data_IF_083950726331
#
_entry.id   IF_083950726331
#
_cell.length_a   1.000
_cell.length_b   1.000
_cell.length_c   1.000
_cell.angle_alpha   90.00
_cell.angle_beta   90.00
_cell.angle_gamma   90.00
#
_symmetry.space_group_name_H-M   'P 1'
#
loop_
_entity.id
_entity.type
_entity.pdbx_description
1 polymer ?
#
# COMPACT_ATOMS: atom_id res chain seq x y z
N UNK A 1 4.06 -2.07 18.69
CA UNK A 1 5.29 -1.15 17.83
C UNK A 1 6.02 -0.30 18.12
N UNK A 2 5.61 0.43 19.22
CA UNK A 2 7.01 0.68 20.15
C UNK A 2 8.13 0.42 20.36
N UNK A 3 8.22 -0.54 21.69
CA UNK A 3 8.87 -1.29 21.67
C UNK A 3 9.91 -2.30 20.86
N UNK A 4 9.21 -2.61 19.34
CA UNK A 4 9.91 -3.07 18.26
C UNK A 4 10.68 -2.05 17.61
N UNK A 5 10.25 -0.76 17.44
CA UNK A 5 10.63 0.08 16.51
C UNK A 5 11.58 1.07 17.27
N UNK A 6 11.87 0.97 18.65
CA UNK A 6 13.15 1.53 19.62
C UNK A 6 14.33 0.76 19.41
N UNK A 7 13.92 -0.75 19.24
CA UNK A 7 15.02 -1.60 19.12
C UNK A 7 15.32 -1.53 17.53
N UNK A 8 14.70 -2.02 16.56
CA UNK A 8 15.55 -1.11 15.50
C UNK A 8 15.81 -0.31 15.32
N UNK A 9 15.76 0.80 15.71
CA UNK A 9 16.03 1.84 15.49
C UNK A 9 17.95 2.38 15.44
N UNK A 10 17.84 1.49 16.51
CA UNK A 10 19.72 1.36 16.83
C UNK A 10 20.13 0.08 16.18
N UNK A 11 19.56 -1.11 15.78
CA UNK A 11 20.04 -2.24 15.49
C UNK A 11 20.01 -2.56 13.53
N UNK A 12 18.91 -1.59 13.12
CA UNK A 12 19.00 -2.13 11.65
C UNK A 12 19.69 -1.06 10.81
N UNK A 13 20.41 -0.96 9.84
CA UNK A 13 20.70 0.26 8.95
C UNK A 13 19.77 0.30 7.81
N UNK A 14 18.76 -0.23 7.50
CA UNK A 14 17.71 -0.53 6.59
C UNK A 14 16.61 0.53 6.74
N UNK A 15 16.14 0.96 5.82
CA UNK A 15 14.99 1.20 6.03
C UNK A 15 13.72 0.29 6.01
N UNK A 16 12.56 0.78 7.25
CA UNK A 16 11.77 0.09 8.27
C UNK A 16 10.56 0.11 7.22
N UNK A 17 9.91 -1.20 7.34
CA UNK A 17 8.07 -1.20 6.31
C UNK A 17 7.36 -1.24 7.62
N UNK A 18 6.65 -0.14 8.40
CA UNK A 18 5.62 -0.27 9.12
C UNK A 18 4.46 -0.83 8.75
N UNK A 19 3.96 -2.13 9.12
CA UNK A 19 2.60 -2.59 8.83
C UNK A 19 1.70 -2.87 10.05
N UNK A 20 0.53 -1.82 9.87
CA UNK A 20 -0.32 -1.98 10.29
C UNK A 20 -1.49 -0.99 9.62
N UNK A 21 -3.18 -1.40 9.91
CA UNK A 21 -4.15 -0.01 9.44
C UNK A 21 -4.25 0.83 10.55
N UNK A 22 -3.69 0.80 11.74
CA UNK A 22 -4.02 1.57 13.04
C UNK A 22 -3.48 3.00 12.69
N UNK A 23 -3.54 4.22 12.52
CA UNK A 23 -3.50 4.91 12.62
C UNK A 23 -1.98 5.44 14.29
N UNK A 24 -2.98 5.39 15.25
CA UNK A 24 -2.06 5.12 16.42
C UNK A 24 -1.24 4.17 16.54
N UNK A 25 -1.12 2.75 16.18
CA UNK A 25 -0.28 1.99 16.01
C UNK A 25 1.40 2.37 15.37
N UNK A 26 0.76 3.23 14.21
CA UNK A 26 1.56 3.92 12.88
C UNK A 26 2.62 4.90 13.97
N UNK A 27 1.86 5.77 14.61
CA UNK A 27 2.67 6.89 14.88
C UNK A 27 3.46 6.71 16.46
N UNK A 28 3.24 5.77 17.08
CA UNK A 28 3.89 4.72 18.11
C UNK A 28 4.83 4.24 17.22
N UNK A 29 5.05 3.78 16.25
CA UNK A 29 6.08 3.33 15.39
C UNK A 29 7.32 4.54 15.31
N UNK A 30 6.56 5.01 14.52
CA UNK A 30 7.71 6.42 13.88
C UNK A 30 8.18 7.16 14.66
N UNK A 31 7.45 7.58 15.73
CA UNK A 31 8.01 8.40 16.90
C UNK A 31 9.66 8.01 16.98
N UNK A 32 9.87 6.42 16.91
CA UNK A 32 11.25 5.86 17.37
C UNK A 32 12.30 6.33 15.97
N UNK A 33 11.84 5.90 14.75
CA UNK A 33 12.55 6.09 13.86
C UNK A 33 12.77 7.28 13.03
N UNK A 34 14.08 7.79 13.35
CA UNK A 34 14.48 8.81 12.88
C UNK A 34 14.85 9.02 10.72
N UNK A 35 14.26 8.39 10.20
CA UNK A 35 14.27 8.15 9.45
C UNK A 35 13.25 7.89 8.03
N UNK A 36 13.51 8.18 6.83
CA UNK A 36 12.48 8.02 5.95
C UNK A 36 11.28 6.13 6.22
N UNK A 37 10.60 6.31 6.70
CA UNK A 37 9.55 4.67 6.20
C UNK A 37 8.70 4.68 5.65
N UNK A 38 8.18 3.69 5.21
CA UNK A 38 7.27 3.25 4.44
C UNK A 38 6.48 2.43 5.14
N UNK A 39 4.94 2.79 5.00
CA UNK A 39 3.41 2.53 5.70
C UNK A 39 2.97 1.35 4.80
N UNK A 40 2.97 0.20 5.48
CA UNK A 40 1.57 -0.77 4.96
C UNK A 40 0.60 -0.70 5.93
N UNK A 41 -0.55 -0.33 5.22
CA UNK A 41 -0.99 0.53 4.13
C UNK A 41 -1.70 1.53 4.21
N UNK A 42 -2.25 1.90 2.93
CA UNK A 42 -3.62 2.60 2.41
C UNK A 42 -4.21 1.66 1.45
N UNK A 43 -5.62 1.91 1.62
CA UNK A 43 -6.74 1.24 0.25
C UNK A 43 -8.10 2.16 1.01
N UNK A 44 -8.88 1.98 -0.10
CA UNK A 44 -10.51 2.34 0.19
C UNK A 44 -11.29 1.26 0.55
N UNK A 45 -11.01 0.79 1.19
CA UNK A 45 -11.95 -0.78 1.78
C UNK A 45 -13.12 -0.16 2.69
N UNK A 46 -12.47 1.10 3.23
CA UNK A 46 -14.07 1.88 4.12
C UNK A 46 -14.23 3.19 3.38
N UNK A 47 -13.85 3.07 2.00
CA UNK A 47 -13.85 4.66 1.30
C UNK A 47 -13.13 5.64 1.84
N UNK A 48 -13.27 6.83 1.28
CA UNK A 48 -12.25 7.52 1.22
C UNK A 48 -12.75 9.15 1.88
N UNK A 49 -14.11 8.58 2.29
CA UNK A 49 -15.02 9.75 3.12
C UNK A 49 -14.37 9.82 4.37
N UNK A 50 -14.90 11.48 5.18
CA UNK A 50 -14.52 11.33 5.94
C UNK A 50 -14.58 10.41 7.37
N UNK A 51 -13.53 10.16 8.26
CA UNK A 51 -13.78 9.55 9.06
C UNK A 51 -12.95 8.02 8.61
N UNK A 52 -13.14 7.77 7.36
CA UNK A 52 -12.26 6.80 6.93
C UNK A 52 -11.11 6.07 7.38
N UNK A 53 -10.44 5.23 7.56
CA UNK A 53 -8.91 4.83 7.66
C UNK A 53 -7.58 5.47 6.82
N UNK A 54 -8.45 5.21 5.84
CA UNK A 54 -8.00 6.46 4.75
C UNK A 54 -7.44 7.65 5.43
N UNK A 55 -8.38 8.42 5.19
CA UNK A 55 -7.97 9.64 6.31
C UNK A 55 -7.67 9.97 6.97
N UNK A 56 -7.64 9.06 7.79
CA UNK A 56 -6.98 8.83 9.06
C UNK A 56 -5.46 8.53 9.21
N UNK A 57 -5.27 7.74 8.43
CA UNK A 57 -3.55 7.16 7.84
C UNK A 57 -2.72 8.19 7.11
N UNK A 58 -3.41 8.95 6.08
CA UNK A 58 -2.82 9.94 5.53
C UNK A 58 -1.80 10.71 6.13
N UNK A 59 -2.88 11.74 6.74
CA UNK A 59 -2.07 12.46 8.07
C UNK A 59 -0.46 12.67 8.83
N UNK A 60 -0.55 11.02 9.29
CA UNK A 60 0.42 10.29 9.75
C UNK A 60 1.44 9.93 8.41
N UNK A 61 1.01 9.72 7.64
CA UNK A 61 2.13 9.57 6.06
C UNK A 61 2.81 11.11 5.48
N UNK A 62 1.66 11.89 6.17
CA UNK A 62 2.02 13.05 4.92
C UNK A 62 3.22 14.16 6.39
N UNK A 63 2.94 13.51 7.28
CA UNK A 63 3.50 15.00 8.41
C UNK A 63 5.20 14.11 8.98
N UNK A 64 5.27 12.56 8.43
CA UNK A 64 6.51 11.70 8.62
C UNK A 64 7.17 11.85 7.30
N UNK A 65 6.74 12.33 6.25
CA UNK A 65 7.17 12.08 5.05
C UNK A 65 7.34 10.96 4.73
N UNK A 66 6.42 9.80 5.26
CA UNK A 66 6.66 8.35 4.81
C UNK A 66 6.16 7.80 3.55
N UNK A 67 6.65 6.99 2.50
CA UNK A 67 6.30 6.50 1.78
C UNK A 67 5.17 5.22 1.84
N UNK A 68 4.53 5.22 0.99
CA UNK A 68 3.54 3.96 0.92
C UNK A 68 3.10 2.90 0.54
N UNK A 69 2.48 1.69 0.53
CA UNK A 69 2.23 0.45 0.36
C UNK A 69 0.84 0.71 0.15
N UNK A 70 0.05 1.25 -1.40
CA UNK A 70 -1.51 1.28 -1.73
C UNK A 70 -1.79 -0.01 -2.05
N UNK A 71 -2.46 -0.44 -1.73
CA UNK A 71 -3.29 -1.78 -1.97
C UNK A 71 -4.41 -1.73 -2.87
N UNK A 72 -4.23 -2.30 -3.49
CA UNK A 72 -5.65 -2.78 -4.89
C UNK A 72 -7.22 -2.98 -4.40
N UNK A 73 -7.63 -2.35 -2.93
CA UNK A 73 -8.73 -2.56 -2.04
C UNK A 73 -9.51 -1.47 -2.29
N UNK A 74 -10.79 -1.36 -2.30
CA UNK A 74 -11.57 -0.50 -2.27
C UNK A 74 -13.60 -0.73 -1.94
N UNK A 75 -14.12 -0.04 -2.24
CA UNK A 75 -15.45 -0.50 -1.15
C UNK A 75 -16.13 -1.51 -2.16
N UNK A 76 -15.59 -1.96 -2.73
CA UNK A 76 -15.96 -3.79 -3.73
C UNK A 76 -15.36 -4.66 -3.24
N UNK A 77 -14.24 -4.23 -2.51
CA UNK A 77 -13.66 -5.44 -1.85
C UNK A 77 -11.92 -5.55 -2.60
N UNK A 78 -11.71 -6.74 -2.45
CA UNK A 78 -10.00 -6.61 -3.04
C UNK A 78 -10.34 -6.45 -4.08
N UNK A 79 -9.30 -5.99 -4.88
CA UNK A 79 -9.32 -6.43 -6.80
C UNK A 79 -9.08 -7.80 -7.35
N UNK A 80 -9.75 -8.13 -8.34
CA UNK A 80 -9.35 -9.56 -8.52
C UNK A 80 -8.71 -9.21 -10.19
N UNK A 81 -9.45 -8.94 -11.01
CA UNK A 81 -9.16 -8.59 -12.37
C UNK A 81 -7.98 -7.52 -12.84
N UNK A 82 -7.35 -7.98 -14.03
CA UNK A 82 -6.31 -6.64 -13.87
C UNK A 82 -7.00 -5.09 -14.24
N UNK A 83 -8.27 -4.92 -15.28
CA UNK A 83 -8.71 -3.74 -14.94
C UNK A 83 -9.25 -3.56 -13.94
N UNK A 84 -9.93 -4.24 -12.81
CA UNK A 84 -10.13 -3.63 -11.16
C UNK A 84 -8.58 -2.85 -10.74
N UNK A 85 -7.89 -4.12 -10.71
CA UNK A 85 -6.95 -3.54 -9.96
C UNK A 85 -6.03 -2.00 -10.80
N UNK A 86 -5.93 -1.78 -12.27
CA UNK A 86 -5.78 -0.89 -12.31
C UNK A 86 -6.67 0.57 -12.46
N UNK A 87 -7.95 0.39 -12.15
CA UNK A 87 -8.87 1.46 -11.84
C UNK A 87 -8.51 2.11 -10.51
N UNK A 88 -8.55 0.65 -9.35
CA UNK A 88 -8.31 1.03 -8.06
C UNK A 88 -7.14 1.77 -7.86
N UNK A 89 -5.73 1.50 -8.25
CA UNK A 89 -4.06 1.73 -8.28
C UNK A 89 -4.79 3.72 -8.86
N UNK A 90 -4.99 3.71 -10.12
CA UNK A 90 -5.54 5.07 -10.53
C UNK A 90 -6.30 5.91 -9.56
N UNK A 91 -7.11 5.47 -9.17
CA UNK A 91 -7.88 6.08 -8.02
C UNK A 91 -6.82 7.09 -6.60
N UNK A 92 -6.16 6.01 -6.54
CA UNK A 92 -5.09 5.93 -4.90
C UNK A 92 -3.91 6.90 -5.64
N UNK A 93 -3.56 6.30 -6.70
CA UNK A 93 -2.16 7.58 -7.34
C UNK A 93 -2.79 8.87 -7.49
N UNK A 94 -3.56 8.89 -7.87
CA UNK A 94 -4.12 10.54 -8.11
C UNK A 94 -4.86 11.29 -7.09
N UNK A 95 -5.00 10.46 -6.39
CA UNK A 95 -5.65 10.86 -5.17
C UNK A 95 -4.22 11.13 -4.24
N UNK A 96 -3.39 10.36 -3.73
CA UNK A 96 -2.31 10.39 -3.08
C UNK A 96 -1.59 11.65 -3.41
N UNK A 97 -1.09 11.71 -5.06
CA UNK A 97 -0.43 13.04 -5.47
C UNK A 97 -1.31 14.17 -5.61
N UNK A 98 -2.64 14.57 -5.85
CA UNK A 98 -3.47 15.49 -6.08
C UNK A 98 -3.64 16.37 -5.01
N UNK A 99 -4.35 15.54 -3.85
CA UNK A 99 -4.98 15.48 -2.72
C UNK A 99 -4.16 15.74 -1.28
N UNK A 100 -3.08 14.80 -1.27
CA UNK A 100 -2.26 14.63 -0.63
C UNK A 100 -0.67 14.96 -1.01
N UNK A 101 -0.48 15.42 -2.04
CA UNK A 101 0.84 16.23 -2.52
C UNK A 101 1.86 14.95 -2.49
N UNK A 102 1.42 13.72 -2.51
CA UNK A 102 2.97 12.74 -2.71
C UNK A 102 3.80 13.15 -3.68
N UNK A 103 5.04 12.52 -3.65
CA UNK A 103 5.96 12.14 -5.02
C UNK A 103 5.83 11.04 -5.44
N UNK A 104 5.22 10.79 -6.79
CA UNK A 104 5.03 9.62 -7.11
C UNK A 104 5.86 8.16 -7.16
N UNK A 105 7.47 8.36 -6.87
CA UNK A 105 8.27 7.52 -6.28
C UNK A 105 7.93 7.09 -5.18
N UNK A 106 7.20 7.83 -4.15
CA UNK A 106 6.46 7.16 -2.63
C UNK A 106 6.25 6.55 -2.57
N UNK A 107 5.07 5.95 -4.02
CA UNK A 107 4.18 5.43 -3.95
C UNK A 107 4.53 3.80 -4.39
N UNK A 108 4.25 3.17 -3.47
CA UNK A 108 4.21 1.25 -3.90
C UNK A 108 3.00 0.60 -3.99
N UNK A 109 2.49 0.53 -5.04
CA UNK A 109 1.10 -0.11 -5.69
C UNK A 109 1.28 -1.59 -5.52
N UNK A 110 0.59 -2.11 -4.66
CA UNK A 110 0.26 -3.39 -4.11
C UNK A 110 -1.15 -4.19 -5.09
N UNK A 111 -0.74 -4.56 -6.00
CA UNK A 111 -1.70 -5.42 -7.14
C UNK A 111 -2.33 -6.65 -6.19
N UNK A 112 -2.33 -7.18 -5.20
CA UNK A 112 -2.67 -7.87 -4.30
C UNK A 112 -2.30 -9.17 -5.04
N UNK A 113 -1.73 -10.28 -4.33
CA UNK A 113 -1.22 -12.13 -4.01
C UNK A 113 -2.29 -12.27 -3.84
N UNK A 114 -2.73 -13.43 -4.17
CA UNK A 114 -3.80 -14.54 -4.39
C UNK A 114 -3.37 -15.99 -4.47
N UNK A 115 -4.55 -17.19 -3.86
CA UNK A 115 -3.62 -18.20 -3.77
C UNK A 115 -3.64 -18.90 -5.46
N UNK A 116 -3.61 -19.49 -5.87
CA UNK A 116 -4.00 -19.79 -6.93
C UNK A 116 -3.67 -21.21 -7.18
N UNK A 117 -3.24 -22.52 -6.36
CA UNK A 117 -3.35 -23.52 -6.12
C UNK A 117 -4.22 -24.33 -5.45
N UNK A 118 -5.55 -23.38 -5.10
CA UNK A 118 -6.69 -24.05 -4.24
C UNK A 118 -7.33 -24.71 -5.11
N UNK A 119 -7.19 -24.84 -6.51
CA UNK A 119 -8.27 -26.00 -7.08
C UNK A 119 -9.57 -25.34 -7.48
N UNK A 120 -9.67 -24.25 -7.28
CA UNK A 120 -10.54 -23.80 -7.55
C UNK A 120 -10.57 -22.93 -8.85
N UNK A 121 -11.82 -22.74 -10.12
CA UNK A 121 -11.37 -21.95 -11.13
C UNK A 121 -11.36 -20.66 -11.43
N UNK A 122 -11.94 -19.88 -10.86
CA UNK A 122 -12.31 -18.63 -10.04
C UNK A 122 -10.62 -17.71 -9.60
N UNK A 123 -9.71 -18.29 -9.15
CA UNK A 123 -8.80 -18.16 -8.86
C UNK A 123 -7.79 -18.34 -9.54
N UNK A 124 -7.78 -19.38 -10.79
CA UNK A 124 -6.38 -19.93 -11.37
C UNK A 124 -5.80 -18.59 -12.27
N UNK A 125 -6.49 -17.45 -12.36
CA UNK A 125 -6.17 -16.56 -13.36
C UNK A 125 -5.36 -14.95 -12.35
N UNK A 126 -5.90 -15.43 -11.11
CA UNK A 126 -5.58 -13.77 -9.97
C UNK A 126 -4.27 -13.71 -10.46
N UNK A 127 -2.88 -14.70 -10.40
CA UNK A 127 -1.87 -14.28 -10.63
C UNK A 127 -1.42 -13.53 -12.07
N UNK A 128 -1.90 -14.27 -13.03
CA UNK A 128 -1.74 -13.38 -14.31
C UNK A 128 -2.23 -12.03 -14.40
N UNK A 129 -3.90 -11.98 -13.81
CA UNK A 129 -4.13 -10.43 -13.63
C UNK A 129 -3.14 -9.50 -12.85
N UNK A 130 -2.63 -9.61 -11.58
CA UNK A 130 -2.13 -9.56 -11.02
C UNK A 130 -0.60 -8.92 -11.89
N UNK A 131 -0.24 -9.69 -12.47
CA UNK A 131 0.91 -9.44 -13.34
C UNK A 131 0.87 -8.46 -14.63
N UNK A 132 -0.37 -8.74 -15.50
CA UNK A 132 -0.93 -7.74 -16.13
C UNK A 132 -1.23 -6.13 -15.75
N UNK A 133 -2.05 -6.16 -14.33
CA UNK A 133 -2.03 -4.86 -13.25
C UNK A 133 -1.17 -4.12 -13.81
N UNK A 134 -0.01 -4.55 -12.91
CA UNK A 134 1.29 -4.12 -12.78
C UNK A 134 1.94 -3.72 -14.01
N UNK A 135 1.92 -3.90 -15.18
CA UNK A 135 2.40 -3.87 -16.21
C UNK A 135 1.53 -2.36 -16.83
N UNK A 136 0.52 -2.53 -16.93
CA UNK A 136 -0.66 -1.40 -17.26
C UNK A 136 -0.44 -0.15 -16.22
N UNK A 137 -0.34 -0.41 -14.67
CA UNK A 137 -0.09 0.71 -13.70
C UNK A 137 1.43 1.31 -14.13
N UNK A 138 2.48 0.31 -14.46
CA UNK A 138 3.88 1.42 -14.76
C UNK A 138 3.79 1.83 -16.10
N UNK A 139 2.93 1.49 -17.15
CA UNK A 139 3.00 1.96 -18.30
C UNK A 139 2.55 3.39 -18.69
N UNK A 140 0.93 3.24 -17.40
CA UNK A 140 0.49 4.61 -16.96
C UNK A 140 1.11 5.56 -16.52
N UNK A 141 2.01 5.47 -15.33
CA UNK A 141 2.25 6.10 -13.70
C UNK A 141 3.66 6.02 -14.01
N UNK A 142 4.41 6.48 -14.87
CA UNK A 142 5.96 5.99 -15.07
C UNK A 142 6.70 7.26 -13.57
N UNK A 143 7.19 6.01 -12.87
CA UNK A 143 7.88 6.44 -11.59
C UNK A 143 7.45 5.82 -10.50
N UNK A 144 6.18 5.27 -10.23
CA UNK A 144 5.34 4.49 -9.28
C UNK A 144 6.05 3.19 -9.23
N UNK A 145 6.00 2.73 -8.02
CA UNK A 145 6.60 1.58 -7.45
C UNK A 145 6.03 0.60 -7.13
N UNK A 146 6.39 -0.99 -7.44
CA UNK A 146 5.36 -2.02 -7.29
C UNK A 146 6.14 -2.60 -5.98
N UNK A 147 4.94 -3.34 -5.27
CA UNK A 147 5.54 -4.86 -4.18
C UNK A 147 4.10 -5.39 -4.29
N UNK A 148 4.69 -6.57 -3.85
CA UNK A 148 3.72 -8.43 -3.58
C UNK A 148 4.22 -8.83 -2.58
N UNK A 149 3.26 -9.48 -1.97
CA UNK A 149 3.45 -10.14 -1.05
C UNK A 149 3.50 -11.92 -1.30
N UNK A 150 4.44 -11.99 -2.10
CA UNK A 150 4.95 -13.09 -2.81
C UNK A 150 4.67 -14.96 -2.39
N UNK A 151 4.67 -14.83 -1.17
CA UNK A 151 4.50 -15.91 -0.48
C UNK A 151 3.09 -16.36 -0.67
N UNK A 152 2.03 -15.40 -0.91
CA UNK A 152 0.75 -15.76 -1.09
C UNK A 152 0.14 -16.79 -2.14
N UNK A 153 0.83 -16.78 -3.19
CA UNK A 153 0.55 -17.31 -4.55
C UNK A 153 0.54 -18.80 -4.57
#
# INVERSE_FOLDING_TARGET
MSELSARLATACTLPIILDSTEPGVLAAGLEHLPGRCVINSVNFEDGDGPGSRYQRVMPVVVENGAGVVALTIDEEGQARTAEWKVRVASRLIDDLVGAWGMDIGDILVDCLTFPIATGQQETRRDGLETINAIAAIKKRYPGVRTTLGVSNI
#
